data_IF_323042832089
#
_entry.id   IF_323042832089
#
_cell.length_a   1.000
_cell.length_b   1.000
_cell.length_c   1.000
_cell.angle_alpha   90.00
_cell.angle_beta   90.00
_cell.angle_gamma   90.00
#
_symmetry.space_group_name_H-M   'P 1'
#
loop_
_entity.id
_entity.type
_entity.pdbx_description
1 polymer ?
#
# COMPACT_ATOMS: atom_id res chain seq x y z
N UNK A 1 -12.00 5.40 28.41
CA UNK A 1 -11.71 4.02 27.81
C UNK A 1 -10.72 3.56 27.37
N UNK A 2 -9.84 2.93 27.16
CA UNK A 2 -8.82 2.39 26.60
C UNK A 2 -9.79 1.20 25.36
N UNK A 3 -9.08 1.89 24.31
CA UNK A 3 -9.98 0.87 22.90
C UNK A 3 -9.31 -0.27 22.85
N UNK A 4 -9.74 -1.53 23.03
CA UNK A 4 -8.81 -3.02 22.79
C UNK A 4 -8.23 -2.17 20.92
N UNK A 5 -7.30 -2.85 21.01
CA UNK A 5 -6.70 -2.92 19.64
C UNK A 5 -7.22 -3.71 18.70
N UNK A 6 -7.91 -2.65 17.51
CA UNK A 6 -8.79 -3.70 16.66
C UNK A 6 -7.97 -4.58 15.91
N UNK A 7 -8.40 -5.74 15.22
CA UNK A 7 -7.94 -7.17 14.53
C UNK A 7 -7.58 -5.87 13.63
N UNK A 8 -6.23 -6.25 12.87
CA UNK A 8 -6.19 -6.00 11.75
C UNK A 8 -5.26 -7.08 10.33
N UNK A 9 -5.67 -6.70 9.36
CA UNK A 9 -4.84 -7.17 8.35
C UNK A 9 -3.97 -6.69 7.93
N UNK A 10 -2.67 -7.41 7.97
CA UNK A 10 -1.55 -7.31 7.22
C UNK A 10 -1.08 -7.62 5.93
N UNK A 11 -1.59 -7.19 5.17
CA UNK A 11 -0.64 -7.92 3.48
C UNK A 11 0.50 -7.37 3.28
N UNK A 12 1.23 -8.51 2.80
CA UNK A 12 2.62 -7.71 2.45
C UNK A 12 2.78 -8.41 0.69
N UNK A 13 3.01 -7.33 -0.32
CA UNK A 13 3.11 -8.12 -1.63
C UNK A 13 3.76 -7.49 -2.08
N UNK A 14 4.65 -8.43 -2.98
CA UNK A 14 5.52 -8.00 -4.42
C UNK A 14 4.66 -8.02 -6.20
N UNK A 15 5.02 -6.99 -6.46
CA UNK A 15 4.04 -7.06 -7.76
C UNK A 15 4.98 -6.67 -8.81
N UNK A 16 5.22 -7.15 -10.06
CA UNK A 16 6.34 -6.80 -11.02
C UNK A 16 5.06 -6.31 -12.57
N UNK A 17 6.30 -5.59 -13.28
CA UNK A 17 5.55 -4.95 -15.00
C UNK A 17 4.99 -3.95 -14.17
N UNK A 18 5.28 -3.00 -13.23
CA UNK A 18 4.76 -1.83 -12.90
C UNK A 18 5.45 -0.50 -14.18
N UNK A 19 4.62 0.02 -13.72
CA UNK A 19 4.78 1.54 -15.33
C UNK A 19 4.63 3.16 -14.11
N UNK A 20 5.32 3.63 -14.89
CA UNK A 20 5.29 5.38 -14.34
C UNK A 20 5.57 4.92 -12.78
N UNK A 21 6.35 4.34 -12.56
CA UNK A 21 7.07 3.81 -10.67
C UNK A 21 8.09 5.42 -10.43
N UNK A 22 8.45 6.21 -11.39
CA UNK A 22 9.34 6.95 -10.53
C UNK A 22 8.22 8.24 -10.61
N UNK A 23 6.88 8.32 -10.91
CA UNK A 23 6.13 9.39 -10.87
C UNK A 23 5.87 8.86 -8.95
N UNK A 24 6.01 10.24 -8.48
CA UNK A 24 5.79 10.68 -7.32
C UNK A 24 3.99 10.71 -6.95
N UNK A 25 3.45 11.67 -7.88
CA UNK A 25 2.07 12.01 -7.81
C UNK A 25 0.98 10.68 -8.19
N UNK A 26 1.57 9.27 -9.39
CA UNK A 26 1.10 8.61 -9.76
C UNK A 26 1.21 7.65 -8.49
N UNK A 27 2.73 7.09 -7.67
CA UNK A 27 2.37 6.58 -7.05
C UNK A 27 1.48 6.81 -5.79
N UNK A 28 1.55 8.55 -5.40
CA UNK A 28 0.48 8.74 -4.19
C UNK A 28 -0.75 8.36 -4.38
N UNK A 29 -1.40 8.60 -5.87
CA UNK A 29 -2.42 8.50 -6.00
C UNK A 29 -3.24 7.06 -5.52
N UNK A 30 -1.74 6.32 -6.02
CA UNK A 30 -2.21 4.82 -6.02
C UNK A 30 -2.46 3.93 -4.80
N UNK A 31 -1.32 4.68 -3.93
CA UNK A 31 -1.48 4.58 -2.22
C UNK A 31 -3.08 4.97 -2.06
N UNK A 32 -3.64 6.35 -1.91
CA UNK A 32 -4.89 6.82 -1.64
C UNK A 32 -6.07 6.20 -2.25
N UNK A 33 -5.75 5.38 -3.48
CA UNK A 33 -6.81 5.29 -4.09
C UNK A 33 -6.85 3.34 -3.63
N UNK A 34 -5.72 2.91 -2.94
CA UNK A 34 -5.74 1.51 -2.01
C UNK A 34 -6.73 1.57 -1.17
N UNK A 35 -5.94 2.61 -0.26
CA UNK A 35 -7.17 2.89 1.19
C UNK A 35 -8.14 2.83 1.03
N UNK A 36 -8.78 4.00 -0.07
CA UNK A 36 -10.02 4.22 0.13
C UNK A 36 -10.93 2.59 -0.40
N UNK A 37 -10.35 1.75 -1.52
CA UNK A 37 -10.55 0.94 -1.59
C UNK A 37 -10.94 -0.72 -0.26
N UNK A 38 -9.63 -0.25 0.45
CA UNK A 38 -9.66 -0.85 1.77
C UNK A 38 -10.33 -0.33 2.68
N UNK A 39 -11.32 0.81 2.46
CA UNK A 39 -12.18 1.21 3.68
C UNK A 39 -11.51 2.13 4.73
N UNK A 40 -9.66 2.55 4.06
CA UNK A 40 -9.44 3.19 5.15
C UNK A 40 -9.42 4.68 5.03
N UNK A 41 -9.44 5.46 6.12
CA UNK A 41 -8.70 6.74 5.61
C UNK A 41 -7.35 7.29 6.17
N UNK A 42 -6.77 7.98 4.82
CA UNK A 42 -5.26 8.58 4.98
C UNK A 42 -5.64 10.01 5.86
N UNK A 43 -4.88 9.36 7.18
CA UNK A 43 -4.38 11.07 8.06
C UNK A 43 -3.46 12.08 7.26
N UNK A 44 -2.49 10.89 7.02
CA UNK A 44 -1.03 11.70 6.07
C UNK A 44 -0.46 11.02 5.21
N UNK A 45 0.50 11.19 5.05
CA UNK A 45 1.06 10.52 3.65
C UNK A 45 2.39 11.60 3.51
N UNK A 46 3.54 10.77 2.85
CA UNK A 46 5.13 11.17 2.75
C UNK A 46 5.26 10.48 1.83
N UNK A 47 5.97 10.76 0.65
CA UNK A 47 6.55 9.98 -0.35
C UNK A 47 7.99 10.79 -0.84
N UNK A 48 8.93 10.18 -1.41
CA UNK A 48 10.23 10.39 -1.36
C UNK A 48 10.40 9.97 -2.45
N UNK A 49 11.00 10.43 -3.26
CA UNK A 49 11.51 10.57 -4.68
C UNK A 49 12.89 10.59 -5.07
N UNK A 50 13.59 9.92 -5.50
CA UNK A 50 15.11 9.60 -5.06
C UNK A 50 16.24 10.25 -6.56
N UNK A 51 14.78 10.88 -7.46
CA UNK A 51 15.87 11.22 -8.80
C UNK A 51 15.20 11.06 -9.54
N UNK A 52 15.30 11.57 -11.22
CA UNK A 52 15.01 10.75 -12.09
C UNK A 52 15.67 9.77 -12.69
N UNK A 53 14.86 9.21 -13.03
CA UNK A 53 14.98 7.49 -13.36
C UNK A 53 14.85 6.73 -12.29
N UNK A 54 14.92 7.18 -11.02
CA UNK A 54 14.69 6.49 -10.07
C UNK A 54 13.18 6.09 -9.40
N UNK A 55 13.06 5.36 -8.18
CA UNK A 55 12.11 5.05 -7.66
C UNK A 55 11.49 5.91 -6.65
N UNK A 56 10.54 5.49 -6.18
CA UNK A 56 9.43 6.42 -5.08
C UNK A 56 9.15 5.27 -4.02
N UNK A 57 9.60 5.79 -2.12
CA UNK A 57 9.61 5.69 -1.58
C UNK A 57 8.22 5.36 -0.89
N UNK A 58 7.17 5.92 -0.27
CA UNK A 58 5.73 5.74 0.05
C UNK A 58 5.65 5.57 1.63
N UNK A 59 4.86 6.38 1.88
CA UNK A 59 4.20 6.11 3.50
C UNK A 59 3.05 6.73 3.92
N UNK A 60 1.72 6.00 3.72
CA UNK A 60 0.75 6.51 4.34
C UNK A 60 0.02 6.38 5.56
N UNK A 61 -0.12 7.35 6.48
CA UNK A 61 -0.68 7.06 8.14
C UNK A 61 -2.49 6.94 8.10
N UNK A 62 -2.57 5.79 8.47
CA UNK A 62 -4.11 5.46 8.73
C UNK A 62 -4.17 5.77 10.04
N UNK A 63 -5.16 5.67 10.44
CA UNK A 63 -6.19 6.19 11.52
C UNK A 63 -5.01 5.13 12.73
N UNK A 64 -5.21 3.93 12.59
CA UNK A 64 -4.57 3.18 13.56
C UNK A 64 -3.61 1.90 12.93
N UNK A 65 -3.05 2.26 11.62
CA UNK A 65 -2.21 1.76 10.78
C UNK A 65 -1.78 1.88 9.85
N UNK A 66 -1.04 1.62 9.00
CA UNK A 66 -0.28 2.41 7.47
C UNK A 66 -0.65 1.81 5.97
N UNK A 67 0.26 2.02 4.84
CA UNK A 67 0.56 1.88 3.51
C UNK A 67 1.37 2.16 3.38
N UNK A 68 2.78 1.24 3.07
CA UNK A 68 4.32 1.54 2.66
C UNK A 68 4.00 0.92 1.15
N UNK A 69 4.80 1.67 0.23
CA UNK A 69 5.44 1.04 -1.24
C UNK A 69 6.67 2.00 -1.14
N UNK A 70 7.51 0.69 -2.14
CA UNK A 70 8.80 0.82 -2.54
C UNK A 70 8.96 0.48 -3.73
N UNK A 71 9.51 0.83 -4.83
CA UNK A 71 9.27 0.93 -6.36
C UNK A 71 10.57 0.61 -6.83
N UNK A 72 11.03 0.21 -8.18
CA UNK A 72 12.36 0.05 -9.00
C UNK A 72 12.11 0.27 -10.26
N UNK A 73 11.70 1.62 -10.99
CA UNK A 73 11.54 1.55 -12.22
C UNK A 73 12.32 1.05 -13.22
N UNK A 74 13.44 0.59 -12.81
CA UNK A 74 14.68 -0.16 -13.70
C UNK A 74 13.82 -1.49 -14.12
N UNK A 75 13.37 -2.16 -13.16
CA UNK A 75 13.03 -3.54 -13.06
C UNK A 75 11.34 -3.49 -13.49
N UNK A 76 10.48 -2.72 -12.95
CA UNK A 76 9.21 -2.60 -13.27
C UNK A 76 8.56 -3.33 -11.86
N UNK A 77 9.41 -3.51 -10.47
CA UNK A 77 9.06 -4.34 -9.54
C UNK A 77 8.48 -3.09 -8.43
N UNK A 78 7.67 -3.51 -7.86
CA UNK A 78 7.24 -2.77 -6.55
C UNK A 78 6.96 -3.88 -4.87
N UNK A 79 7.20 -3.40 -3.90
CA UNK A 79 6.94 -4.13 -2.81
C UNK A 79 5.92 -2.74 -2.26
N UNK A 80 4.65 -3.76 -1.63
CA UNK A 80 3.98 -2.81 -1.06
C UNK A 80 3.41 -3.77 0.33
N UNK A 81 3.06 -2.83 1.49
CA UNK A 81 2.57 -3.81 2.64
C UNK A 81 1.34 -2.77 2.73
N UNK A 82 0.26 -3.10 2.87
CA UNK A 82 -1.19 -3.07 3.32
C UNK A 82 -2.05 -3.36 5.00
N UNK A 83 -1.61 -2.49 6.02
CA UNK A 83 -2.04 -2.77 7.04
C UNK A 83 -2.67 -2.13 7.66
N UNK A 84 -4.38 -2.93 7.45
CA UNK A 84 -5.81 -2.27 7.75
C UNK A 84 -6.05 -2.51 8.85
N UNK A 85 -7.02 -1.81 9.56
CA UNK A 85 -7.32 -1.90 11.03
C UNK A 85 -9.06 -2.01 10.72
N UNK A 86 -9.43 -3.09 11.50
CA UNK A 86 -10.80 -2.65 11.45
C UNK A 86 -12.23 -3.40 10.76
N UNK A 87 -13.28 -3.49 11.27
CA UNK A 87 -14.03 -4.92 10.53
C UNK A 87 -14.89 -4.68 8.75
N UNK A 88 -14.19 -3.36 8.43
CA UNK A 88 -14.83 -3.51 6.95
C UNK A 88 -13.50 -3.27 6.18
N UNK A 89 -12.75 -4.21 7.04
CA UNK A 89 -10.87 -4.08 6.24
C UNK A 89 -11.03 -4.79 4.97
N UNK A 90 -10.33 -4.44 3.78
CA UNK A 90 -10.47 -5.28 2.67
C UNK A 90 -9.15 -4.83 1.64
N UNK A 91 -8.01 -5.83 2.22
CA UNK A 91 -6.70 -5.18 1.89
C UNK A 91 -6.95 -6.24 0.61
N UNK A 92 -7.69 -7.14 0.16
CA UNK A 92 -7.91 -7.65 -1.18
C UNK A 92 -8.41 -6.47 -2.30
N UNK A 93 -9.00 -5.64 -1.91
CA UNK A 93 -9.63 -4.66 -2.51
C UNK A 93 -8.81 -3.45 -3.19
N UNK A 94 -8.36 -3.66 -1.69
CA UNK A 94 -6.96 -2.06 -1.92
C UNK A 94 -5.66 -2.85 -2.72
N UNK A 95 -5.15 -4.51 -2.63
CA UNK A 95 -3.99 -4.63 -3.58
C UNK A 95 -4.56 -4.04 -5.10
N UNK A 96 -5.79 -5.04 -5.24
CA UNK A 96 -5.92 -5.10 -6.26
C UNK A 96 -5.87 -3.54 -7.04
N UNK A 97 -6.52 -2.44 -6.51
CA UNK A 97 -7.04 -1.04 -7.31
C UNK A 97 -5.41 -0.68 -7.13
N UNK A 98 -4.47 -1.50 -6.41
CA UNK A 98 -3.13 -0.55 -6.45
C UNK A 98 -2.18 -1.20 -7.79
N UNK A 99 -3.03 -2.71 -8.05
CA UNK A 99 -2.16 -3.55 -9.10
C UNK A 99 -2.25 -2.82 -10.31
N UNK A 100 -3.68 -2.69 -10.59
CA UNK A 100 -4.34 -1.69 -11.67
C UNK A 100 -3.86 -0.31 -11.94
N UNK A 101 -4.07 0.46 -10.77
CA UNK A 101 -3.00 1.38 -11.39
C UNK A 101 -2.06 1.98 -11.65
N UNK A 102 -1.08 0.64 -11.53
CA UNK A 102 0.28 0.56 -11.28
C UNK A 102 0.46 -0.44 -12.77
N UNK A 103 -0.50 -0.80 -13.42
CA UNK A 103 -0.33 -1.80 -14.29
C UNK A 103 0.57 -2.86 -13.92
N UNK A 104 0.27 -3.64 -13.13
CA UNK A 104 1.63 -4.78 -12.24
C UNK A 104 0.75 -5.70 -12.04
N UNK A 105 1.45 -7.32 -11.87
CA UNK A 105 1.06 -8.32 -11.81
C UNK A 105 1.43 -8.72 -9.87
N UNK A 106 0.19 -9.16 -9.13
CA UNK A 106 1.17 -9.57 -8.18
C UNK A 106 1.47 -10.72 -8.49
N UNK A 107 3.00 -11.00 -7.92
CA UNK A 107 3.56 -12.38 -7.79
C UNK A 107 3.80 -12.61 -6.53
N UNK A 108 3.59 -12.24 -5.54
CA UNK A 108 3.87 -12.66 -4.25
C UNK A 108 3.09 -12.00 -3.39
N UNK A 109 2.10 -12.82 -2.50
CA UNK A 109 1.54 -12.33 -1.88
C UNK A 109 1.58 -12.97 -0.04
N UNK A 110 1.28 -12.30 1.14
CA UNK A 110 0.84 -13.42 2.32
C UNK A 110 0.37 -11.97 3.24
N UNK A 111 -1.11 -12.54 3.76
CA UNK A 111 -1.20 -12.03 4.69
C UNK A 111 -1.59 -12.40 6.15
N UNK A 112 -1.19 -11.72 7.11
CA UNK A 112 -0.86 -11.83 8.56
C UNK A 112 -2.45 -11.28 9.61
N UNK A 113 -2.79 -11.40 10.04
CA UNK A 113 -3.86 -11.52 11.13
C UNK A 113 -2.82 -10.73 12.14
N UNK A 114 -3.37 -9.46 12.43
CA UNK A 114 -2.26 -8.35 13.19
C UNK A 114 -3.28 -8.70 14.99
N UNK A 115 -3.07 -8.54 15.66
CA UNK A 115 -3.61 -8.63 17.04
C UNK A 115 -4.61 -9.20 17.35
N UNK A 116 -4.88 -10.41 16.27
CA UNK A 116 -5.68 -11.17 16.75
C UNK A 116 -5.27 -12.08 18.02
N UNK A 117 -6.53 -12.85 19.02
CA UNK A 117 -6.04 -13.45 20.04
C UNK A 117 -6.36 -14.90 19.90
#
# INVERSE_FOLDING_TARGET
MAHLPATGLHLIADLKGGTGLGDCARIEQAVRAAAAAAKARVIGAHFHHFGEGQGVTGVALLAESHISIHTWPETGDTAVDLFICGPAADVEAGLAVMAEMLGATVVRQQTVARLGR
#
